data_IF_652377194838
#
_entry.id   IF_652377194838
#
_cell.length_a   1.000
_cell.length_b   1.000
_cell.length_c   1.000
_cell.angle_alpha   90.00
_cell.angle_beta   90.00
_cell.angle_gamma   90.00
#
_symmetry.space_group_name_H-M   'P 1'
#
loop_
_entity.id
_entity.type
_entity.pdbx_description
1 polymer ?
#
# COMPACT_ATOMS: atom_id res chain seq x y z
N UNK A 1 -21.46 30.13 -7.35
CA UNK A 1 -20.55 30.14 -8.12
C UNK A 1 -19.87 30.62 -7.27
N UNK A 2 -18.54 30.64 -6.10
CA UNK A 2 -17.80 31.55 -5.61
C UNK A 2 -16.69 31.51 -6.51
N UNK A 3 -16.30 33.17 -7.17
CA UNK A 3 -15.94 33.20 -8.16
C UNK A 3 -14.00 33.98 -8.05
N UNK A 4 -14.14 34.11 -6.62
CA UNK A 4 -13.70 35.01 -6.68
C UNK A 4 -12.18 34.42 -4.79
N UNK A 5 -11.77 32.97 -5.36
CA UNK A 5 -10.84 32.03 -4.50
C UNK A 5 -9.84 31.66 -6.00
N UNK A 6 -8.61 32.22 -5.56
CA UNK A 6 -7.50 31.08 -6.53
C UNK A 6 -8.23 29.79 -6.25
N UNK A 7 -7.91 29.11 -7.64
CA UNK A 7 -7.91 27.44 -7.44
C UNK A 7 -6.48 27.06 -6.35
N UNK A 8 -7.04 26.64 -5.50
CA UNK A 8 -6.16 25.99 -4.15
C UNK A 8 -6.37 24.60 -4.48
N UNK A 9 -5.17 23.86 -4.87
CA UNK A 9 -5.23 22.12 -4.35
C UNK A 9 -5.22 21.65 -2.88
N UNK A 10 -5.91 20.81 -2.29
CA UNK A 10 -5.60 20.19 -1.17
C UNK A 10 -5.12 18.76 -1.44
N UNK A 11 -3.79 18.85 -0.77
CA UNK A 11 -2.70 17.82 -0.93
C UNK A 11 -2.81 16.52 0.03
N UNK A 12 -3.78 16.65 0.85
CA UNK A 12 -4.28 15.78 2.07
C UNK A 12 -4.07 14.74 1.90
N UNK A 13 -4.70 14.26 1.04
CA UNK A 13 -4.59 12.56 0.44
C UNK A 13 -3.73 11.91 -0.21
N UNK A 14 -2.89 13.09 -1.09
CA UNK A 14 -1.91 12.63 -1.78
C UNK A 14 -0.50 12.82 -0.93
N UNK A 15 -0.49 13.62 0.26
CA UNK A 15 0.45 13.24 1.52
C UNK A 15 0.53 11.61 1.95
N UNK A 16 -0.71 11.52 2.53
CA UNK A 16 -1.18 10.59 2.91
C UNK A 16 -0.28 9.01 1.79
N UNK A 17 -1.09 8.87 1.08
CA UNK A 17 -0.65 7.77 -0.21
C UNK A 17 1.16 8.00 0.03
N UNK A 18 1.43 9.22 0.01
CA UNK A 18 2.98 9.68 -0.62
C UNK A 18 3.69 9.04 0.83
N UNK A 19 3.27 9.23 2.38
CA UNK A 19 3.94 8.55 3.27
C UNK A 19 4.07 7.44 3.41
N UNK A 20 2.66 6.79 2.81
CA UNK A 20 2.45 5.40 3.09
C UNK A 20 3.71 4.60 2.02
N UNK A 21 3.94 5.21 1.17
CA UNK A 21 4.84 4.92 -0.34
C UNK A 21 6.33 4.85 0.51
N UNK A 22 6.52 6.05 1.11
CA UNK A 22 7.99 6.20 1.70
C UNK A 22 8.07 5.16 2.66
N UNK A 23 6.94 4.66 3.48
CA UNK A 23 6.92 3.63 4.78
C UNK A 23 7.58 2.43 4.33
N UNK A 24 6.38 2.32 3.05
CA UNK A 24 6.36 0.82 2.53
C UNK A 24 7.70 0.38 1.63
N UNK A 25 8.36 1.75 1.31
CA UNK A 25 9.34 1.86 0.36
C UNK A 25 10.45 1.04 1.29
N UNK A 26 10.87 1.33 2.94
CA UNK A 26 11.70 1.17 3.53
C UNK A 26 11.54 -0.12 3.90
N UNK A 27 9.95 -0.69 4.28
CA UNK A 27 9.76 -1.58 4.91
C UNK A 27 10.06 -2.86 4.20
N UNK A 28 9.29 -3.25 2.60
CA UNK A 28 9.18 -3.90 1.65
C UNK A 28 10.49 -3.93 1.62
N UNK A 29 11.59 -2.89 1.20
CA UNK A 29 13.42 -3.18 0.66
C UNK A 29 14.25 -3.93 1.45
N UNK A 30 14.09 -3.55 2.64
CA UNK A 30 14.45 -3.74 4.35
C UNK A 30 14.53 -5.39 4.15
N UNK A 31 13.13 -5.89 4.02
CA UNK A 31 12.62 -7.25 4.11
C UNK A 31 13.63 -7.88 2.92
N UNK A 32 13.55 -7.78 1.61
CA UNK A 32 14.48 -7.98 0.17
C UNK A 32 15.84 -8.11 0.61
N UNK A 33 16.27 -7.05 1.63
CA UNK A 33 18.09 -7.39 1.66
C UNK A 33 18.09 -8.09 2.75
N UNK A 34 16.98 -8.18 3.70
CA UNK A 34 17.03 -9.26 4.80
C UNK A 34 17.10 -11.03 4.08
N UNK A 35 15.87 -11.00 2.76
CA UNK A 35 15.82 -11.95 2.73
C UNK A 35 16.75 -12.76 1.69
N UNK A 36 17.26 -11.71 0.82
CA UNK A 36 18.51 -11.67 0.06
C UNK A 36 20.14 -12.30 0.93
N UNK A 37 20.26 -11.78 1.95
CA UNK A 37 21.03 -12.42 2.93
C UNK A 37 21.03 -14.48 3.84
N UNK A 38 19.00 -14.27 3.47
CA UNK A 38 19.09 -15.52 3.81
C UNK A 38 19.28 -16.34 2.60
N UNK A 39 19.56 -16.05 1.42
CA UNK A 39 20.29 -16.79 0.74
C UNK A 39 21.64 -16.95 0.34
N UNK A 40 22.22 -15.81 1.24
CA UNK A 40 23.93 -16.34 1.50
C UNK A 40 24.18 -16.72 2.72
N UNK A 41 23.40 -16.56 3.51
CA UNK A 41 23.70 -16.99 4.83
C UNK A 41 22.59 -17.81 5.39
N UNK A 42 21.77 -19.20 5.12
CA UNK A 42 21.27 -19.84 5.41
C UNK A 42 20.52 -19.83 7.33
N UNK A 43 21.37 -20.03 7.65
CA UNK A 43 21.31 -19.89 9.47
C UNK A 43 20.70 -18.75 9.79
N UNK A 44 20.03 -17.50 8.55
CA UNK A 44 19.75 -16.27 9.10
C UNK A 44 18.30 -16.68 8.95
N UNK A 45 17.72 -17.89 8.82
CA UNK A 45 16.14 -18.44 8.52
C UNK A 45 15.35 -18.66 9.62
N UNK A 46 16.18 -18.83 10.74
CA UNK A 46 16.09 -19.42 12.22
C UNK A 46 16.02 -18.45 12.92
N UNK A 47 16.42 -16.81 12.74
CA UNK A 47 16.47 -16.18 14.06
C UNK A 47 14.88 -15.67 14.39
N UNK A 48 13.99 -16.06 13.77
CA UNK A 48 12.80 -15.48 14.60
C UNK A 48 11.78 -16.89 14.31
N UNK A 49 12.19 -18.53 14.31
CA UNK A 49 11.11 -19.17 14.18
C UNK A 49 10.44 -19.45 13.29
N UNK A 50 9.47 -19.89 13.09
CA UNK A 50 8.95 -19.92 11.32
C UNK A 50 8.58 -18.69 11.08
N UNK A 51 8.23 -17.27 11.41
CA UNK A 51 7.81 -16.19 11.21
C UNK A 51 9.26 -15.26 10.27
N UNK A 52 10.84 -16.11 10.58
CA UNK A 52 11.75 -15.43 10.37
C UNK A 52 12.16 -16.70 9.01
N UNK A 53 11.34 -17.25 8.11
CA UNK A 53 11.79 -18.05 6.72
C UNK A 53 11.87 -17.24 6.11
N UNK A 54 12.59 -17.89 4.99
CA UNK A 54 12.59 -17.29 3.69
C UNK A 54 11.29 -17.29 2.79
N UNK A 55 10.74 -18.29 3.07
CA UNK A 55 9.46 -18.81 2.60
C UNK A 55 8.10 -18.21 3.37
N UNK A 56 8.01 -17.75 4.48
CA UNK A 56 7.32 -16.57 4.85
C UNK A 56 7.69 -15.40 4.22
N UNK A 57 8.63 -14.55 4.03
CA UNK A 57 9.66 -13.31 3.88
C UNK A 57 9.18 -13.08 2.36
N UNK A 58 9.52 -14.21 1.70
CA UNK A 58 9.27 -13.73 0.22
C UNK A 58 8.20 -13.32 -0.20
N UNK A 59 6.87 -13.78 0.01
CA UNK A 59 5.52 -12.86 -0.23
C UNK A 59 5.70 -11.77 0.16
N UNK A 60 5.50 -11.72 1.85
CA UNK A 60 5.55 -10.47 2.27
C UNK A 60 6.48 -9.39 1.65
N UNK A 61 7.67 -9.47 1.52
CA UNK A 61 8.80 -8.72 0.83
C UNK A 61 8.04 -8.38 -0.56
N UNK A 62 7.53 -9.30 -1.89
CA UNK A 62 7.00 -9.73 -2.99
C UNK A 62 5.08 -8.59 -2.64
N UNK A 63 4.54 -8.27 -1.92
CA UNK A 63 3.26 -8.02 -1.75
C UNK A 63 3.69 -6.64 -1.28
N UNK A 64 4.68 -6.25 -0.27
CA UNK A 64 4.83 -5.66 0.11
C UNK A 64 5.71 -4.01 -0.79
N UNK A 65 6.19 -4.51 -1.51
CA UNK A 65 6.99 -3.66 -2.45
C UNK A 65 5.95 -2.89 -3.82
N UNK A 66 5.58 -4.01 -4.12
CA UNK A 66 4.00 -4.10 -5.20
C UNK A 66 3.56 -3.32 -4.75
N UNK A 67 2.24 -4.01 -3.73
CA UNK A 67 0.95 -3.17 -3.15
C UNK A 67 1.15 -2.82 -2.56
N UNK A 68 2.19 -2.32 -1.60
CA UNK A 68 3.03 -1.54 -0.31
C UNK A 68 3.49 -0.17 -1.12
N UNK A 69 4.79 -0.40 -1.73
CA UNK A 69 5.30 0.67 -2.51
C UNK A 69 4.85 1.25 -3.47
N UNK A 70 5.09 0.38 -4.81
CA UNK A 70 4.60 1.01 -5.69
C UNK A 70 3.10 1.32 -6.07
N UNK A 71 2.28 0.41 -5.60
CA UNK A 71 0.73 0.72 -5.21
C UNK A 71 0.39 2.22 -4.51
N UNK A 72 1.19 2.67 -3.64
CA UNK A 72 0.77 3.92 -3.18
C UNK A 72 1.33 4.82 -3.70
N UNK A 73 2.21 4.72 -4.29
CA UNK A 73 2.87 6.18 -5.37
C UNK A 73 2.02 6.37 -6.35
N UNK A 74 1.79 5.12 -6.87
CA UNK A 74 0.70 5.52 -8.40
C UNK A 74 -0.83 6.32 -7.12
N UNK A 75 -1.25 6.08 -6.53
CA UNK A 75 -2.25 6.30 -5.66
C UNK A 75 -1.90 8.01 -4.92
N UNK A 76 -0.79 8.39 -4.84
CA UNK A 76 -0.28 9.53 -4.26
C UNK A 76 -0.19 10.80 -5.33
N UNK A 77 0.63 9.80 -6.62
CA UNK A 77 0.77 10.52 -7.94
C UNK A 77 -0.62 11.04 -8.70
N UNK A 78 -1.94 10.23 -8.49
CA UNK A 78 -3.15 10.44 -8.96
C UNK A 78 -4.09 11.36 -8.40
N UNK A 79 -3.58 11.05 -6.91
CA UNK A 79 -4.61 12.62 -5.84
C UNK A 79 -3.77 13.51 -6.23
N UNK A 80 -2.74 14.03 -6.53
CA UNK A 80 -1.83 15.18 -6.98
C UNK A 80 -2.33 15.49 -8.06
N UNK A 81 -1.91 14.52 -9.19
CA UNK A 81 -1.77 15.55 -11.10
C UNK A 81 -3.25 15.60 -11.15
N UNK A 82 -4.45 14.40 -11.15
CA UNK A 82 -6.18 14.58 -11.48
C UNK A 82 -6.21 16.09 -11.21
N UNK A 83 -6.13 16.23 -9.72
CA UNK A 83 -6.55 17.84 -9.61
C UNK A 83 -6.05 18.98 -10.51
N UNK A 84 -4.41 19.27 -10.53
CA UNK A 84 -3.52 19.75 -11.54
C UNK A 84 -4.29 20.18 -13.03
N UNK A 85 -4.55 18.43 -13.71
CA UNK A 85 -4.83 18.56 -14.96
C UNK A 85 -6.02 18.54 -14.94
N UNK A 86 -7.38 18.14 -14.26
CA UNK A 86 -8.64 18.80 -14.26
C UNK A 86 -8.70 19.84 -13.98
N UNK A 87 -7.99 20.45 -13.40
CA UNK A 87 -8.16 22.00 -12.75
C UNK A 87 -9.54 21.99 -11.42
N UNK A 88 -9.24 20.96 -10.70
CA UNK A 88 -10.45 20.96 -10.02
C UNK A 88 -9.85 20.77 -8.51
N UNK A 89 -10.49 21.21 -7.51
CA UNK A 89 -9.58 20.91 -6.18
C UNK A 89 -10.60 19.91 -5.72
N UNK A 90 -9.74 19.05 -4.94
CA UNK A 90 -10.49 18.49 -3.62
C UNK A 90 -11.34 19.09 -2.63
N UNK A 91 -10.58 20.00 -2.44
CA UNK A 91 -11.86 20.94 -0.95
C UNK A 91 -13.09 21.63 -1.87
N UNK A 92 -13.06 21.13 -3.32
CA UNK A 92 -14.67 21.61 -3.89
C UNK A 92 -15.60 21.00 -3.43
N UNK A 93 -15.37 19.91 -3.22
CA UNK A 93 -15.94 18.46 -3.40
C UNK A 93 -15.87 18.20 -1.56
N UNK A 94 -16.85 18.17 -0.69
CA UNK A 94 -17.00 17.26 0.54
C UNK A 94 -17.13 15.56 0.54
N UNK A 95 -18.06 15.40 -0.56
CA UNK A 95 -17.81 13.98 -0.88
C UNK A 95 -16.56 13.34 -1.66
N UNK A 96 -16.15 13.77 -2.59
CA UNK A 96 -14.78 13.62 -3.24
C UNK A 96 -13.64 13.49 -2.33
N UNK A 97 -13.49 14.53 -1.26
CA UNK A 97 -12.65 14.41 -0.05
C UNK A 97 -12.69 12.94 0.89
N UNK A 98 -14.54 13.01 1.51
CA UNK A 98 -14.78 11.67 1.89
C UNK A 98 -14.25 10.34 1.13
N UNK A 99 -14.58 10.37 -0.13
CA UNK A 99 -14.03 9.03 -0.86
C UNK A 99 -12.66 8.98 -0.58
N UNK A 100 -11.64 9.79 -0.96
CA UNK A 100 -10.18 9.92 -0.94
C UNK A 100 -10.16 9.45 0.24
N UNK A 101 -10.08 9.95 1.28
CA UNK A 101 -9.78 9.24 2.71
C UNK A 101 -10.38 8.24 3.12
N UNK A 102 -11.21 7.74 2.59
CA UNK A 102 -11.92 6.41 2.48
C UNK A 102 -11.22 5.03 2.16
N UNK A 103 -10.87 5.52 0.80
CA UNK A 103 -9.99 4.88 -0.01
C UNK A 103 -8.27 4.69 0.45
N UNK A 104 -8.11 5.44 1.21
CA UNK A 104 -6.69 5.61 1.71
C UNK A 104 -6.49 4.50 3.03
N UNK A 105 -7.83 4.52 3.98
CA UNK A 105 -8.14 3.82 5.00
C UNK A 105 -8.22 2.33 5.06
N UNK A 106 -9.38 1.85 3.60
CA UNK A 106 -9.42 0.75 3.06
C UNK A 106 -7.84 -0.11 2.46
N UNK A 107 -7.30 1.12 2.44
CA UNK A 107 -5.71 0.91 1.55
C UNK A 107 -4.98 0.36 2.83
N UNK A 108 -4.27 1.01 3.67
CA UNK A 108 -4.52 0.67 5.74
C UNK A 108 -3.99 -0.83 5.61
N UNK A 109 -5.88 -1.00 5.88
CA UNK A 109 -6.57 -1.99 6.55
C UNK A 109 -6.05 -3.01 5.74
N UNK A 110 -6.71 -3.06 4.15
CA UNK A 110 -5.85 -4.37 3.55
C UNK A 110 -4.23 -4.57 3.56
N UNK A 111 -3.68 -3.51 3.74
CA UNK A 111 -2.40 -3.86 3.88
C UNK A 111 -1.56 -4.68 5.14
N UNK A 112 -2.26 -3.98 6.40
CA UNK A 112 -2.17 -4.40 7.61
C UNK A 112 -2.45 -5.93 7.27
N UNK A 113 -3.61 -6.14 7.17
CA UNK A 113 -4.39 -7.46 7.04
C UNK A 113 -3.42 -8.41 6.25
N UNK A 114 -2.67 -8.06 5.25
CA UNK A 114 -1.91 -9.23 4.38
C UNK A 114 -0.77 -8.71 5.08
N UNK A 115 0.24 -8.18 6.00
CA UNK A 115 0.94 -8.13 6.08
C UNK A 115 1.12 -9.30 7.51
N UNK A 116 -0.43 -9.42 8.21
CA UNK A 116 -0.48 -10.61 8.81
C UNK A 116 -0.42 -11.54 8.66
N UNK A 117 -1.66 -11.41 7.25
CA UNK A 117 -1.83 -13.11 6.91
C UNK A 117 -0.65 -13.68 6.31
N UNK A 118 0.43 -12.32 5.56
CA UNK A 118 1.19 -13.30 5.11
C UNK A 118 2.38 -13.85 5.99
N UNK A 119 2.61 -13.37 7.41
CA UNK A 119 3.54 -13.43 8.27
C UNK A 119 3.29 -14.73 9.22
N UNK A 120 1.81 -15.00 9.36
CA UNK A 120 1.31 -16.29 9.73
C UNK A 120 1.35 -17.10 8.79
N UNK A 121 1.67 -17.18 7.67
CA UNK A 121 1.23 -18.07 6.38
C UNK A 121 0.30 -18.47 6.35
N UNK A 122 -0.97 -17.67 5.96
CA UNK A 122 -1.45 -17.87 5.61
C UNK A 122 -1.70 -17.62 3.91
N UNK A 123 -1.69 -18.08 2.70
CA UNK A 123 -1.87 -17.65 1.59
C UNK A 123 -2.42 -18.90 0.78
N UNK A 124 -3.22 -17.92 -0.57
CA UNK A 124 -3.97 -19.11 -1.51
C UNK A 124 -1.98 -19.82 -2.50
N UNK A 125 -0.78 -19.52 -2.11
CA UNK A 125 0.09 -19.30 -3.04
C UNK A 125 0.15 -19.45 -4.30
N UNK A 126 -0.27 -18.21 -4.72
CA UNK A 126 -0.37 -17.94 -6.09
C UNK A 126 0.36 -16.28 -5.93
N UNK A 127 1.32 -16.37 -6.94
CA UNK A 127 2.17 -15.04 -6.97
C UNK A 127 1.45 -14.17 -7.13
N UNK A 128 2.17 -12.92 -6.67
CA UNK A 128 1.34 -11.64 -6.47
C UNK A 128 -0.14 -11.45 -6.28
N UNK A 129 -0.97 -12.46 -5.71
CA UNK A 129 -2.14 -13.04 -5.42
C UNK A 129 -2.36 -13.72 -4.05
N UNK A 130 -1.50 -13.30 -3.04
CA UNK A 130 -1.28 -14.49 -2.09
C UNK A 130 -2.29 -13.91 -1.00
N UNK A 131 -2.84 -12.66 -1.26
CA UNK A 131 -4.16 -12.57 -0.24
C UNK A 131 -4.95 -13.47 0.06
N UNK A 132 -5.63 -13.96 1.25
CA UNK A 132 -7.01 -15.00 0.81
C UNK A 132 -7.88 -13.93 0.94
N UNK A 133 -9.24 -14.56 0.09
CA UNK A 133 -10.41 -13.97 -0.21
C UNK A 133 -10.85 -12.83 0.61
N UNK A 134 -10.94 -12.66 1.82
CA UNK A 134 -11.54 -11.80 2.69
C UNK A 134 -10.89 -10.29 1.78
N UNK A 135 -9.34 -10.80 2.07
CA UNK A 135 -8.30 -9.40 1.39
C UNK A 135 -8.65 -9.16 0.46
N UNK A 136 -8.89 -9.58 -0.35
CA UNK A 136 -9.38 -9.85 -1.93
C UNK A 136 -10.43 -8.92 -2.03
N UNK A 137 -11.46 -9.29 -1.13
CA UNK A 137 -12.87 -8.02 -1.62
C UNK A 137 -12.14 -6.80 -1.13
N UNK A 138 -11.50 -6.62 0.11
CA UNK A 138 -10.90 -5.02 0.19
C UNK A 138 -10.23 -4.88 -1.20
N UNK A 139 -9.29 -5.65 -1.36
CA UNK A 139 -8.77 -4.92 -2.54
C UNK A 139 -9.64 -4.51 -3.51
N UNK A 140 -10.69 -5.58 -3.97
CA UNK A 140 -11.63 -4.92 -4.95
C UNK A 140 -12.47 -3.75 -4.31
N UNK A 141 -12.89 -3.78 -3.25
CA UNK A 141 -13.49 -2.34 -2.94
C UNK A 141 -12.22 -0.94 -2.84
N UNK A 142 -11.52 -1.52 -2.61
CA UNK A 142 -10.20 -0.39 -2.90
C UNK A 142 -10.20 0.24 -3.91
N UNK A 143 -9.97 -0.79 -5.22
CA UNK A 143 -9.87 -0.67 -6.86
C UNK A 143 -11.29 0.13 -7.45
N UNK A 144 -12.39 0.21 -6.70
CA UNK A 144 -13.56 0.76 -7.24
C UNK A 144 -13.71 1.96 -7.02
N UNK A 145 -13.17 2.36 -5.29
CA UNK A 145 -13.04 3.55 -4.84
C UNK A 145 -12.27 4.75 -5.43
#
# INVERSE_FOLDING_TARGET
MRLDRALSYDYTVAKYFMFATILFGIVGMSVGVFIAFQMAYPDLNYLAGEYGTFSRLRPLHTAGVIFGFMLSGVFATWYYIGQRVLKVSMSESPFLMAVGKLHFWIYMLVMAGGVFSLLAGVSTSKEYAELEWPLDIGVVVLWVL
#
